data_IF_657994326505
#
_entry.id   IF_657994326505
#
_cell.length_a   1.000
_cell.length_b   1.000
_cell.length_c   1.000
_cell.angle_alpha   90.00
_cell.angle_beta   90.00
_cell.angle_gamma   90.00
#
_symmetry.space_group_name_H-M   'P 1'
#
loop_
_entity.id
_entity.type
_entity.pdbx_description
1 polymer ?
#
# COMPACT_ATOMS: atom_id res chain seq x y z
N UNK A 1 0.39 -41.00 -1.18
CA UNK A 1 0.63 -40.06 -1.40
C UNK A 1 -0.31 -39.06 -2.02
N UNK A 2 -1.09 -38.97 -3.16
CA UNK A 2 -2.06 -38.19 -3.01
C UNK A 2 -3.01 -37.51 -2.10
N UNK A 3 -3.15 -38.46 -1.11
CA UNK A 3 -4.24 -37.41 0.05
C UNK A 3 -3.28 -37.22 0.50
N UNK A 4 -2.17 -37.02 0.89
CA UNK A 4 -1.17 -35.96 1.37
C UNK A 4 -1.34 -34.74 0.83
N UNK A 5 -0.75 -34.20 -0.85
CA UNK A 5 -0.37 -33.49 -1.35
C UNK A 5 -1.95 -33.11 -1.15
N UNK A 6 -3.42 -33.38 -1.28
CA UNK A 6 -4.62 -33.07 -1.08
C UNK A 6 -4.75 -32.08 -0.10
N UNK A 7 -3.85 -32.37 1.30
CA UNK A 7 -3.83 -31.70 1.95
C UNK A 7 -2.91 -30.40 2.40
N UNK A 8 -1.40 -30.33 1.74
CA UNK A 8 -1.02 -29.91 1.86
C UNK A 8 -1.34 -28.59 0.62
N UNK A 9 -1.50 -28.81 -0.69
CA UNK A 9 -1.49 -27.89 -1.71
C UNK A 9 -2.90 -26.52 -0.79
N UNK A 10 -3.99 -26.59 -0.35
CA UNK A 10 -4.78 -25.50 0.34
C UNK A 10 -4.03 -25.13 1.35
N UNK A 11 -3.36 -25.72 2.22
CA UNK A 11 -2.41 -25.05 3.10
C UNK A 11 -1.25 -24.18 2.54
N UNK A 12 -0.91 -24.63 1.80
CA UNK A 12 0.24 -23.68 0.75
C UNK A 12 -0.30 -22.15 0.37
N UNK A 13 -1.33 -22.68 -0.43
CA UNK A 13 -2.13 -21.29 -0.78
C UNK A 13 -2.39 -20.52 0.13
N UNK A 14 -3.08 -21.44 0.69
CA UNK A 14 -3.94 -20.06 1.95
C UNK A 14 -2.21 -19.62 3.06
N UNK A 15 -1.16 -20.12 3.57
CA UNK A 15 -0.19 -19.43 4.05
C UNK A 15 0.46 -18.18 3.01
N UNK A 16 0.08 -18.85 1.43
CA UNK A 16 0.69 -17.78 0.61
C UNK A 16 0.03 -16.53 0.45
N UNK A 17 -1.20 -16.48 0.97
CA UNK A 17 -2.43 -15.43 1.27
C UNK A 17 -2.36 -14.46 2.30
N UNK A 18 -2.20 -15.24 2.94
CA UNK A 18 -2.32 -14.68 4.73
C UNK A 18 -0.71 -14.27 4.52
N UNK A 19 0.29 -14.43 4.30
CA UNK A 19 1.54 -13.78 3.99
C UNK A 19 1.58 -12.22 3.38
N UNK A 20 1.40 -12.72 2.26
CA UNK A 20 0.61 -11.79 1.17
C UNK A 20 0.22 -10.19 1.77
N UNK A 21 -1.27 -10.92 2.64
CA UNK A 21 -1.84 -9.69 3.01
C UNK A 21 -0.98 -9.29 4.59
N UNK A 22 -0.38 -9.84 5.15
CA UNK A 22 0.54 -9.41 5.89
C UNK A 22 1.42 -8.53 5.68
N UNK A 23 2.23 -8.83 4.64
CA UNK A 23 3.34 -7.65 4.04
C UNK A 23 2.21 -6.57 3.85
N UNK A 24 0.96 -6.53 2.97
CA UNK A 24 0.51 -5.49 2.92
C UNK A 24 0.09 -4.62 4.08
N UNK A 25 -0.85 -5.02 5.28
CA UNK A 25 -0.57 -4.84 6.59
C UNK A 25 0.46 -3.87 7.16
N UNK A 26 1.89 -4.51 6.78
CA UNK A 26 3.19 -3.99 7.56
C UNK A 26 3.37 -2.69 6.54
N UNK A 27 2.94 -2.56 5.71
CA UNK A 27 3.23 -1.57 4.59
C UNK A 27 2.19 -0.41 5.03
N UNK A 28 0.97 -0.87 4.81
CA UNK A 28 -0.29 0.18 5.10
C UNK A 28 0.47 0.59 6.87
N UNK A 29 0.64 -0.10 7.74
CA UNK A 29 1.48 0.54 8.95
C UNK A 29 2.13 1.05 9.08
N UNK A 30 3.53 0.93 7.98
CA UNK A 30 4.60 1.90 8.19
C UNK A 30 4.14 3.32 7.63
N UNK A 31 3.38 2.96 6.42
CA UNK A 31 2.75 4.29 5.87
C UNK A 31 1.79 5.49 6.73
N UNK A 32 0.86 4.81 7.82
CA UNK A 32 -0.07 5.48 8.23
C UNK A 32 1.07 6.23 9.88
N UNK A 33 2.20 5.43 10.14
CA UNK A 33 3.33 5.72 11.03
C UNK A 33 4.20 7.09 10.42
N UNK A 34 5.04 6.88 9.19
CA UNK A 34 5.66 7.84 8.63
C UNK A 34 4.95 8.98 7.77
N UNK A 35 3.98 8.97 7.37
CA UNK A 35 3.07 9.33 6.36
C UNK A 35 2.80 11.02 7.43
N UNK A 36 1.98 11.13 8.72
CA UNK A 36 1.72 12.21 9.03
C UNK A 36 2.68 12.89 10.46
N UNK A 37 4.27 11.89 10.35
CA UNK A 37 5.73 12.48 10.61
C UNK A 37 5.98 13.55 9.85
N UNK A 38 5.99 12.81 8.49
CA UNK A 38 6.90 14.23 7.23
C UNK A 38 5.56 15.25 7.48
N UNK A 39 4.18 14.65 7.22
CA UNK A 39 3.06 15.95 7.07
C UNK A 39 3.40 16.96 8.32
N UNK A 40 3.44 16.98 9.48
CA UNK A 40 3.51 17.70 10.48
C UNK A 40 4.74 18.58 10.51
N UNK A 41 5.95 17.66 10.32
CA UNK A 41 7.08 18.64 10.27
C UNK A 41 6.60 19.52 8.91
N UNK A 42 6.30 19.42 7.53
CA UNK A 42 6.33 20.22 6.73
C UNK A 42 5.12 21.21 6.64
N UNK A 43 4.18 20.65 7.12
CA UNK A 43 2.80 22.05 7.77
C UNK A 43 4.11 22.81 8.90
N UNK A 44 4.30 22.21 10.31
CA UNK A 44 5.17 23.45 10.51
C UNK A 44 6.22 24.39 10.03
N UNK A 45 7.17 23.46 9.65
CA UNK A 45 8.02 24.65 8.19
C UNK A 45 7.00 25.35 7.36
N UNK A 46 6.28 25.08 6.87
CA UNK A 46 4.59 25.93 5.98
C UNK A 46 4.35 27.26 7.15
N UNK A 47 4.06 26.65 8.04
CA UNK A 47 3.67 27.57 9.12
C UNK A 47 4.24 29.24 9.47
N UNK A 48 6.04 28.35 9.82
CA UNK A 48 7.17 29.37 10.14
C UNK A 48 7.40 30.40 8.57
N UNK A 49 7.53 29.60 7.58
CA UNK A 49 7.59 30.53 5.93
C UNK A 49 6.46 31.55 5.98
N UNK A 50 4.81 31.43 6.31
CA UNK A 50 3.79 31.99 6.52
C UNK A 50 3.76 33.08 7.54
N UNK A 51 4.75 33.36 8.43
CA UNK A 51 5.15 33.75 9.22
C UNK A 51 6.18 34.37 9.24
N UNK A 52 7.16 34.34 8.53
CA UNK A 52 8.27 35.20 8.20
C UNK A 52 8.14 36.02 7.14
N UNK A 53 7.09 35.37 6.07
CA UNK A 53 6.95 36.15 4.82
C UNK A 53 5.72 36.26 4.14
N UNK A 54 4.87 37.08 3.14
CA UNK A 54 3.47 37.35 2.50
C UNK A 54 3.98 36.42 1.13
N UNK A 55 2.56 35.94 0.86
CA UNK A 55 2.87 34.97 0.01
C UNK A 55 3.34 36.03 -1.70
N UNK A 56 2.94 37.14 -1.14
CA UNK A 56 3.56 37.69 -2.48
C UNK A 56 4.40 38.31 -2.48
N UNK A 57 6.15 37.81 -1.75
CA UNK A 57 6.89 37.70 -1.73
C UNK A 57 7.72 37.25 -2.57
N UNK A 58 7.85 37.42 -3.68
CA UNK A 58 9.41 37.21 -4.70
C UNK A 58 10.02 35.78 -4.44
N UNK A 59 10.38 35.36 -3.15
CA UNK A 59 11.00 34.65 -2.88
C UNK A 59 10.55 34.05 -2.16
N UNK A 60 9.12 33.69 -1.60
CA UNK A 60 7.94 32.91 -1.49
C UNK A 60 8.17 31.15 -2.32
N UNK A 61 7.63 31.68 -3.62
CA UNK A 61 7.93 30.69 -4.46
C UNK A 61 8.76 29.71 -4.80
N UNK A 62 10.35 30.34 -4.40
CA UNK A 62 11.40 29.16 -4.27
C UNK A 62 11.26 28.71 -2.99
N UNK A 63 10.94 29.20 -1.88
CA UNK A 63 11.14 28.88 -0.94
C UNK A 63 9.81 27.79 -0.55
N UNK A 64 8.68 27.34 -1.04
CA UNK A 64 7.58 27.11 -0.85
C UNK A 64 7.85 25.59 -1.91
N UNK A 65 8.21 25.57 -3.19
CA UNK A 65 8.92 24.66 -3.90
C UNK A 65 10.03 24.18 -3.30
N UNK A 66 11.16 24.48 -2.63
CA UNK A 66 11.98 23.88 -1.89
C UNK A 66 11.56 23.31 -0.57
N UNK A 67 10.57 23.34 -0.06
CA UNK A 67 9.64 22.74 1.14
C UNK A 67 8.58 21.42 0.98
N UNK A 68 8.36 21.77 -0.44
CA UNK A 68 7.32 20.48 -1.03
C UNK A 68 8.73 20.02 -1.73
N UNK A 69 9.63 19.97 -2.55
CA UNK A 69 10.85 19.28 -2.51
C UNK A 69 11.16 18.20 -1.73
N UNK A 70 11.19 19.03 -0.50
CA UNK A 70 12.19 17.93 0.69
C UNK A 70 10.78 17.26 1.40
N UNK A 71 9.66 17.65 1.49
CA UNK A 71 8.89 16.81 2.03
C UNK A 71 8.64 15.82 0.42
N UNK A 72 8.81 15.44 -0.73
CA UNK A 72 8.68 14.70 -1.63
C UNK A 72 9.65 13.37 -1.46
N UNK A 73 11.13 14.25 -1.23
CA UNK A 73 12.61 13.35 -0.71
C UNK A 73 12.35 12.45 0.39
N UNK A 74 11.42 13.19 1.32
CA UNK A 74 11.47 12.62 2.66
C UNK A 74 10.35 11.43 2.33
N UNK A 75 9.36 10.97 1.99
CA UNK A 75 8.38 10.46 1.72
C UNK A 75 9.14 9.04 0.19
N UNK A 76 10.16 9.65 -0.11
CA UNK A 76 10.79 8.81 -0.82
C UNK A 76 11.31 7.99 -0.34
N UNK A 77 12.30 8.87 0.21
CA UNK A 77 13.05 7.67 1.10
C UNK A 77 13.19 7.11 2.09
N UNK A 78 11.51 6.81 2.46
CA UNK A 78 10.64 6.03 3.96
C UNK A 78 9.89 4.77 3.00
N UNK A 79 10.25 5.14 1.44
CA UNK A 79 9.52 4.00 0.17
C UNK A 79 8.32 4.40 -0.26
N UNK A 80 7.74 5.67 0.56
CA UNK A 80 6.52 6.03 0.35
C UNK A 80 6.41 6.67 -1.12
N UNK A 81 5.24 6.82 -2.14
CA UNK A 81 4.74 7.40 -3.19
C UNK A 81 4.50 8.57 -2.45
N UNK A 82 5.33 9.97 -3.25
CA UNK A 82 5.12 11.55 -2.44
C UNK A 82 4.01 12.07 -2.81
N UNK A 83 3.37 11.71 -3.96
CA UNK A 83 1.84 11.53 -4.18
C UNK A 83 0.42 11.34 -3.63
N UNK A 84 1.01 10.27 -2.89
CA UNK A 84 -0.01 9.99 -2.12
C UNK A 84 -0.62 11.14 -1.31
N UNK A 85 -2.17 11.11 -1.21
CA UNK A 85 -2.80 12.51 -1.14
C UNK A 85 -2.97 13.82 -1.81
N UNK A 86 -2.62 13.63 -3.30
CA UNK A 86 -3.18 14.71 -3.85
C UNK A 86 -4.90 14.39 -4.58
N UNK A 87 -4.81 15.16 -5.19
CA UNK A 87 -6.39 15.29 -6.08
C UNK A 87 -6.87 14.07 -6.19
N UNK A 88 -6.32 13.68 -7.20
CA UNK A 88 -6.32 11.91 -7.58
C UNK A 88 -6.50 10.70 -6.37
N UNK A 89 -5.80 11.19 -5.27
CA UNK A 89 -6.04 10.28 -4.61
C UNK A 89 -7.34 10.54 -3.80
N UNK A 90 -7.95 11.55 -4.03
CA UNK A 90 -8.99 12.17 -3.05
C UNK A 90 -10.11 12.04 -4.50
N UNK A 91 -9.75 11.71 -5.56
CA UNK A 91 -10.77 11.24 -6.34
C UNK A 91 -11.69 10.08 -6.76
N UNK A 92 -9.68 8.98 -5.62
CA UNK A 92 -10.05 7.97 -6.01
C UNK A 92 -10.45 7.00 -4.71
N UNK A 93 -10.95 7.72 -3.60
CA UNK A 93 -11.42 7.41 -3.12
C UNK A 93 -13.06 7.37 -2.83
N UNK A 94 -13.37 8.90 -3.91
CA UNK A 94 -15.15 8.83 -4.25
C UNK A 94 -15.53 7.87 -4.79
N UNK A 95 -14.72 7.23 -5.74
CA UNK A 95 -15.12 6.41 -6.75
C UNK A 95 -14.92 4.78 -6.10
N UNK A 96 -15.73 3.69 -6.37
CA UNK A 96 -16.09 2.41 -6.00
C UNK A 96 -14.91 2.03 -6.86
N UNK A 97 -13.46 1.50 -6.69
CA UNK A 97 -12.14 0.79 -7.44
C UNK A 97 -12.54 -0.45 -7.59
N UNK A 98 -12.61 -0.87 -8.60
CA UNK A 98 -12.43 -2.36 -8.74
C UNK A 98 -11.38 -2.67 -7.94
N UNK A 99 -11.60 -4.34 -7.68
CA UNK A 99 -10.36 -4.78 -6.67
C UNK A 99 -8.89 -4.81 -7.23
N UNK A 100 -7.92 -4.71 -6.76
CA UNK A 100 -6.85 -4.79 -7.29
C UNK A 100 -6.10 -5.82 -7.87
N UNK A 101 -5.34 -6.21 -8.92
CA UNK A 101 -4.74 -7.03 -9.87
C UNK A 101 -3.97 -7.62 -8.58
N UNK A 102 -3.59 -7.49 -7.29
CA UNK A 102 -3.29 -8.49 -6.47
C UNK A 102 -3.83 -9.32 -5.71
N UNK A 103 -5.30 -8.59 -5.68
CA UNK A 103 -6.54 -9.16 -4.89
C UNK A 103 -7.41 -10.33 -5.88
N UNK A 104 -7.72 -9.82 -7.16
CA UNK A 104 -7.45 -11.15 -8.02
C UNK A 104 -6.75 -12.42 -7.63
N UNK A 105 -5.39 -12.35 -8.16
CA UNK A 105 -4.54 -13.27 -8.21
C UNK A 105 -4.79 -13.75 -6.47
N UNK A 106 -4.72 -13.08 -5.34
CA UNK A 106 -5.22 -13.93 -3.67
C UNK A 106 -6.65 -14.87 -3.97
N UNK A 107 -7.58 -14.22 -4.62
CA UNK A 107 -8.49 -14.89 -5.15
C UNK A 107 -8.42 -16.39 -5.70
N UNK A 108 -8.10 -16.25 -7.22
CA UNK A 108 -7.40 -17.31 -8.15
C UNK A 108 -6.62 -18.36 -6.95
N UNK A 109 -5.80 -18.12 -6.37
CA UNK A 109 -4.39 -18.82 -5.50
C UNK A 109 -5.29 -20.01 -4.97
N UNK A 110 -6.71 -19.19 -3.82
CA UNK A 110 -7.38 -19.80 -3.03
C UNK A 110 -8.32 -20.65 -3.48
N UNK A 111 -8.93 -20.49 -4.83
CA UNK A 111 -9.94 -21.33 -5.98
C UNK A 111 -9.26 -22.09 -6.51
N UNK A 112 -7.46 -22.02 -7.24
CA UNK A 112 -7.44 -22.98 -7.34
C UNK A 112 -6.52 -24.09 -6.66
N UNK A 113 -6.19 -23.63 -5.63
CA UNK A 113 -5.59 -24.71 -4.39
C UNK A 113 -6.40 -25.07 -3.93
N UNK A 114 -7.94 -24.85 -3.45
CA UNK A 114 -8.61 -25.64 -2.93
C UNK A 114 -9.26 -26.72 -4.25
N UNK A 115 -9.63 -26.33 -5.31
CA UNK A 115 -9.53 -27.33 -6.07
C UNK A 115 -9.24 -28.28 -6.59
N UNK A 116 -7.51 -28.11 -6.73
CA UNK A 116 -6.11 -29.31 -6.39
C UNK A 116 -6.19 -29.63 -5.46
N UNK A 117 -6.34 -29.51 -3.99
CA UNK A 117 -7.08 -30.17 -3.33
C UNK A 117 -8.16 -31.45 -2.95
N UNK A 118 -9.15 -30.55 -3.77
CA UNK A 118 -10.76 -31.39 -3.78
C UNK A 118 -10.07 -32.64 -4.66
N UNK A 119 -9.64 -32.31 -6.10
CA UNK A 119 -8.92 -33.14 -7.14
C UNK A 119 -7.97 -34.13 -6.52
N UNK A 120 -7.29 -34.48 -5.59
CA UNK A 120 -6.58 -34.97 -5.32
C UNK A 120 -6.76 -35.91 -4.12
N UNK A 121 -7.57 -35.19 -3.39
CA UNK A 121 -8.72 -36.25 -2.73
C UNK A 121 -9.79 -37.51 -3.28
N UNK A 122 -10.39 -36.70 -4.23
CA UNK A 122 -11.18 -37.27 -4.73
C UNK A 122 -10.49 -38.46 -5.66
N UNK A 123 -9.16 -38.63 -6.12
CA UNK A 123 -8.11 -39.38 -6.94
C UNK A 123 -7.54 -40.67 -6.11
N UNK A 124 -7.51 -40.03 -4.88
CA UNK A 124 -7.12 -41.07 -3.91
C UNK A 124 -7.79 -42.25 -3.63
N UNK A 125 -9.24 -41.67 -3.74
CA UNK A 125 -10.58 -42.69 -3.04
C UNK A 125 -10.91 -43.94 -4.55
N UNK A 126 -10.41 -43.13 -5.50
CA UNK A 126 -10.54 -44.18 -6.56
C UNK A 126 -9.26 -45.07 -6.82
#
# INVERSE_FOLDING_TARGET
MLAVLAAVVPILASTYVAGSVLLEHARAAHVARVYPRVWGRYNAELADLKAEMSMHDPRWNARSQALTARRMRLLEANGIDPYVGTMKAMSDSAVPQAPSAIDQRRQWVLLFGSLVGVFFLALSLL
#
